data_IF_959730641188
#
_entry.id   IF_959730641188
#
_cell.length_a   1.000
_cell.length_b   1.000
_cell.length_c   1.000
_cell.angle_alpha   90.00
_cell.angle_beta   90.00
_cell.angle_gamma   90.00
#
_symmetry.space_group_name_H-M   'P 1'
#
loop_
_entity.id
_entity.type
_entity.pdbx_description
1 polymer ?
#
# COMPACT_ATOMS: atom_id res chain seq x y z
N UNK A 1 -10.56 3.66 -7.94
CA UNK A 1 -9.93 3.87 -6.65
C UNK A 1 -9.51 5.23 -6.59
N UNK A 2 -8.30 5.57 -7.50
CA UNK A 2 -7.85 6.59 -7.35
C UNK A 2 -8.27 7.83 -7.69
N UNK A 3 -8.85 7.73 -8.71
CA UNK A 3 -9.91 9.15 -8.70
C UNK A 3 -10.51 10.04 -7.43
N UNK A 4 -11.16 9.28 -6.75
CA UNK A 4 -11.72 9.40 -5.66
C UNK A 4 -10.73 9.61 -4.90
N UNK A 5 -9.52 9.45 -4.71
CA UNK A 5 -8.70 9.50 -3.81
C UNK A 5 -8.01 11.36 -3.96
N UNK A 6 -7.74 11.15 -5.42
CA UNK A 6 -7.79 12.90 -5.91
C UNK A 6 -8.44 13.63 -5.76
N UNK A 7 -9.46 13.20 -5.71
CA UNK A 7 -10.88 14.15 -5.75
C UNK A 7 -11.27 14.72 -4.30
N UNK A 8 -10.58 13.77 -3.41
CA UNK A 8 -10.36 14.37 -1.79
C UNK A 8 -9.06 14.80 -1.66
N UNK A 9 -8.62 14.77 -2.29
CA UNK A 9 -7.17 15.98 -2.40
C UNK A 9 -5.72 15.27 -1.64
N UNK A 10 -6.17 13.36 -1.35
CA UNK A 10 -5.00 12.72 -0.62
C UNK A 10 -3.97 12.60 -1.36
N UNK A 11 -4.48 12.33 -3.12
CA UNK A 11 -2.98 12.36 -3.76
C UNK A 11 -3.29 13.11 -5.26
N UNK A 12 -2.02 12.93 -5.92
CA UNK A 12 -1.98 14.11 -7.00
C UNK A 12 -1.27 12.93 -8.12
N UNK A 13 -2.38 13.50 -9.38
CA UNK A 13 -0.96 12.19 -10.92
C UNK A 13 -1.28 13.05 -11.75
N UNK A 14 0.30 12.74 -12.34
CA UNK A 14 0.70 13.65 -13.31
C UNK A 14 1.06 12.62 -14.37
N UNK A 15 0.98 12.94 -15.69
CA UNK A 15 1.28 12.29 -16.69
C UNK A 15 2.26 12.52 -17.08
N UNK A 16 3.70 11.42 -16.93
CA UNK A 16 5.11 11.76 -17.34
C UNK A 16 5.16 12.38 -18.34
N UNK A 17 6.21 13.16 -18.70
CA UNK A 17 6.56 14.16 -19.88
C UNK A 17 7.72 13.02 -20.39
N UNK A 18 8.05 12.26 -20.00
CA UNK A 18 8.68 11.30 -20.70
C UNK A 18 8.23 9.99 -21.42
N UNK A 19 6.82 9.41 -21.20
CA UNK A 19 6.25 8.48 -21.44
C UNK A 19 4.74 9.16 -20.94
N UNK A 20 3.42 9.24 -22.20
CA UNK A 20 2.86 10.17 -21.71
C UNK A 20 1.55 9.06 -21.55
N UNK A 21 2.01 7.48 -21.76
CA UNK A 21 1.26 5.84 -20.68
C UNK A 21 1.49 6.20 -19.47
N UNK A 22 2.97 6.43 -18.84
CA UNK A 22 2.70 6.62 -17.66
C UNK A 22 2.47 7.67 -16.72
N UNK A 23 1.25 7.46 -16.10
CA UNK A 23 1.36 8.02 -14.84
C UNK A 23 1.49 8.19 -13.45
N UNK A 24 2.72 9.25 -13.25
CA UNK A 24 2.58 9.27 -11.82
C UNK A 24 1.96 9.78 -10.52
N UNK A 25 2.27 8.52 -9.69
CA UNK A 25 1.27 9.46 -8.39
C UNK A 25 1.46 9.59 -7.31
N UNK A 26 1.75 10.64 -6.15
CA UNK A 26 2.23 11.05 -5.15
C UNK A 26 1.36 11.05 -4.28
N UNK A 27 1.58 10.58 -3.02
CA UNK A 27 0.85 11.30 -1.92
C UNK A 27 0.87 13.06 -1.56
N UNK A 28 -0.12 13.36 -1.13
CA UNK A 28 -0.17 14.87 -0.70
C UNK A 28 0.34 15.01 1.06
N UNK A 29 0.28 16.44 1.26
CA UNK A 29 0.50 16.27 2.55
C UNK A 29 -1.10 15.50 3.33
N UNK A 30 -2.22 16.29 2.81
CA UNK A 30 -3.23 15.69 3.16
C UNK A 30 -3.60 14.31 3.41
N UNK A 31 -3.01 13.65 2.17
CA UNK A 31 -2.96 12.15 2.20
C UNK A 31 -2.17 11.16 3.21
N UNK A 32 -0.88 12.41 3.97
CA UNK A 32 0.02 11.90 4.43
C UNK A 32 -0.69 12.26 6.46
N UNK A 33 -1.33 13.13 6.09
CA UNK A 33 -2.10 13.57 7.87
C UNK A 33 -3.04 12.55 7.73
N UNK A 34 -3.69 12.10 6.81
CA UNK A 34 -4.94 10.99 6.57
C UNK A 34 -4.71 10.00 6.89
N UNK A 35 -2.85 9.04 6.97
CA UNK A 35 -2.35 7.82 7.80
C UNK A 35 -2.27 8.47 9.21
N UNK A 36 -1.38 9.72 9.43
CA UNK A 36 -1.67 10.18 10.92
C UNK A 36 -3.14 9.87 11.75
N UNK A 37 -3.99 10.70 11.27
CA UNK A 37 -5.28 10.26 11.88
C UNK A 37 -5.77 9.01 11.78
N UNK A 38 -5.33 7.94 11.08
CA UNK A 38 -5.78 6.27 10.27
C UNK A 38 -4.63 5.62 11.50
N UNK A 39 -4.33 6.10 12.26
CA UNK A 39 -3.11 5.24 13.23
C UNK A 39 -3.73 3.98 14.13
N UNK A 40 -5.14 4.37 14.79
CA UNK A 40 -6.01 3.19 15.60
C UNK A 40 -5.98 2.14 14.91
N UNK A 41 -6.30 2.15 13.45
CA UNK A 41 -6.94 1.26 12.50
C UNK A 41 -6.18 0.14 12.35
N UNK A 42 -4.95 -0.04 12.54
CA UNK A 42 -4.08 -1.26 12.13
C UNK A 42 -3.97 -2.01 13.86
N UNK A 43 -3.69 -1.45 14.77
CA UNK A 43 -4.14 -1.61 16.06
C UNK A 43 -5.38 -2.77 16.73
N UNK A 44 -6.65 -1.95 16.24
CA UNK A 44 -7.83 -2.00 16.44
C UNK A 44 -7.98 -3.35 15.34
N UNK A 45 -7.78 -3.54 14.40
CA UNK A 45 -7.86 -4.51 13.17
C UNK A 45 -6.77 -5.88 14.04
N UNK A 46 -5.59 -5.42 14.14
CA UNK A 46 -4.75 -6.59 15.06
C UNK A 46 -5.67 -7.39 16.09
N UNK A 47 -6.41 -6.05 17.06
CA UNK A 47 -7.13 -6.63 17.59
C UNK A 47 -8.32 -7.82 17.64
N UNK A 48 -9.01 -7.02 16.89
CA UNK A 48 -10.07 -8.00 16.00
C UNK A 48 -10.05 -9.31 15.48
N UNK A 49 -8.85 -9.48 14.44
CA UNK A 49 -8.43 -10.84 14.17
C UNK A 49 -7.95 -11.80 15.27
N UNK A 50 -7.44 -11.68 16.52
CA UNK A 50 -7.15 -12.39 17.51
C UNK A 50 -5.96 -12.79 17.24
N UNK A 51 -5.02 -12.30 16.51
CA UNK A 51 -3.45 -12.50 16.14
C UNK A 51 -2.96 -11.41 17.53
N UNK A 52 -1.64 -11.82 17.49
CA UNK A 52 -0.24 -11.38 18.87
C UNK A 52 0.32 -10.67 17.20
N UNK A 53 1.10 -9.59 17.94
CA UNK A 53 1.87 -8.99 16.87
C UNK A 53 3.37 -9.31 16.58
N UNK A 54 3.84 -10.60 17.24
CA UNK A 54 4.87 -11.51 16.38
C UNK A 54 4.33 -12.81 15.66
N UNK A 55 3.44 -12.82 15.72
CA UNK A 55 2.85 -14.19 14.94
C UNK A 55 2.62 -13.36 13.71
N UNK A 56 1.57 -12.69 13.64
CA UNK A 56 1.56 -11.20 12.58
C UNK A 56 2.68 -11.32 11.95
N UNK A 57 3.76 -10.60 11.74
CA UNK A 57 4.72 -10.36 11.40
C UNK A 57 5.63 -11.47 10.38
N UNK A 58 5.55 -12.84 11.93
CA UNK A 58 6.12 -14.01 11.14
C UNK A 58 5.66 -14.44 10.05
N UNK A 59 4.06 -14.73 10.38
CA UNK A 59 3.25 -14.83 8.98
C UNK A 59 3.44 -14.11 7.75
N UNK A 60 3.40 -12.65 7.92
CA UNK A 60 3.61 -11.62 7.08
C UNK A 60 5.00 -11.84 6.18
N UNK A 61 5.66 -11.89 6.91
CA UNK A 61 6.94 -12.28 6.17
C UNK A 61 7.22 -13.64 5.68
N UNK A 62 6.96 -15.02 5.90
CA UNK A 62 6.67 -16.11 5.46
C UNK A 62 6.09 -15.43 4.10
N UNK A 63 4.57 -15.03 4.41
CA UNK A 63 3.46 -14.83 2.95
C UNK A 63 4.56 -14.18 1.78
N UNK A 64 5.02 -13.18 1.85
CA UNK A 64 6.43 -12.54 1.36
C UNK A 64 7.15 -12.63 0.41
N UNK A 65 8.12 -13.57 1.33
CA UNK A 65 9.22 -14.57 1.10
C UNK A 65 8.53 -15.35 -0.27
N UNK A 66 7.34 -15.94 0.10
CA UNK A 66 6.42 -16.75 -0.89
C UNK A 66 6.22 -16.19 -2.36
N UNK A 67 5.97 -15.08 -2.08
CA UNK A 67 4.85 -13.82 -3.00
C UNK A 67 6.65 -13.69 -3.98
N UNK A 68 7.36 -13.61 -2.96
CA UNK A 68 8.64 -13.14 -4.27
C UNK A 68 9.39 -14.13 -4.95
N UNK A 69 9.24 -15.55 -4.74
CA UNK A 69 9.58 -16.54 -5.25
C UNK A 69 8.89 -17.05 -5.96
N UNK A 70 7.45 -16.43 -6.05
CA UNK A 70 6.43 -16.75 -7.03
C UNK A 70 6.69 -15.60 -8.82
N UNK A 71 6.88 -14.72 -7.32
CA UNK A 71 7.16 -13.45 -8.68
C UNK A 71 7.99 -13.56 -9.63
N UNK A 72 9.43 -14.13 -9.46
CA UNK A 72 10.67 -14.18 -9.94
C UNK A 72 10.61 -15.51 -11.12
N UNK A 73 9.53 -16.21 -10.60
CA UNK A 73 9.27 -17.82 -11.66
C UNK A 73 8.38 -17.05 -12.91
N UNK A 74 7.65 -16.05 -12.40
CA UNK A 74 6.46 -15.77 -13.54
C UNK A 74 7.12 -14.68 -14.19
N UNK A 75 8.08 -14.31 -13.79
CA UNK A 75 9.16 -13.64 -15.21
C UNK A 75 10.13 -13.86 -16.19
N UNK A 76 10.43 -15.54 -16.04
CA UNK A 76 11.20 -16.30 -16.34
C UNK A 76 10.70 -16.66 -17.97
N UNK A 77 9.24 -16.91 -18.52
CA UNK A 77 8.32 -16.99 -19.49
C UNK A 77 8.20 -15.83 -20.45
#
# INVERSE_FOLDING_TARGET
MLKRMEEKGWITRERSRIDERVVNVSVTEAGKALYAESECIPAELMERIGFNEPEYQLLLSQLHTLLQHLSSVSSED
#
